data_IF_138148184256
#
_entry.id   IF_138148184256
#
_cell.length_a   1.000
_cell.length_b   1.000
_cell.length_c   1.000
_cell.angle_alpha   90.00
_cell.angle_beta   90.00
_cell.angle_gamma   90.00
#
_symmetry.space_group_name_H-M   'P 1'
#
loop_
_entity.id
_entity.type
_entity.pdbx_description
1 polymer ?
#
# COMPACT_ATOMS: atom_id res chain seq x y z
N UNK A 1 -10.80 -48.62 -43.88
CA UNK A 1 -10.52 -47.44 -44.00
C UNK A 1 -11.84 -46.62 -44.10
N UNK A 2 -12.06 -45.75 -43.27
CA UNK A 2 -11.90 -44.31 -42.33
C UNK A 2 -12.83 -43.91 -41.15
N UNK A 3 -11.86 -44.04 -40.49
CA UNK A 3 -11.98 -43.13 -39.46
C UNK A 3 -12.79 -42.50 -38.43
N UNK A 4 -12.72 -43.00 -37.28
CA UNK A 4 -12.15 -42.36 -36.01
C UNK A 4 -13.08 -41.61 -35.13
N UNK A 5 -13.95 -42.34 -34.16
CA UNK A 5 -13.92 -41.78 -32.81
C UNK A 5 -13.03 -40.53 -32.07
N UNK A 6 -13.90 -39.92 -31.15
CA UNK A 6 -13.14 -38.53 -30.56
C UNK A 6 -13.44 -37.27 -31.22
N UNK A 7 -13.65 -36.30 -30.19
CA UNK A 7 -13.80 -35.81 -28.76
C UNK A 7 -15.41 -34.41 -29.31
N UNK A 8 -16.06 -34.42 -28.23
CA UNK A 8 -15.83 -34.02 -26.82
C UNK A 8 -15.54 -32.62 -26.58
N UNK A 9 -16.44 -31.94 -26.69
CA UNK A 9 -16.10 -30.44 -25.15
C UNK A 9 -14.70 -29.50 -26.02
N UNK A 10 -15.46 -28.64 -26.27
CA UNK A 10 -14.45 -27.55 -26.69
C UNK A 10 -14.85 -26.29 -26.23
N UNK A 11 -14.67 -25.37 -25.62
CA UNK A 11 -15.08 -24.01 -24.92
C UNK A 11 -15.22 -23.66 -24.06
N UNK A 12 -15.20 -24.28 -21.99
CA UNK A 12 -15.75 -23.34 -21.17
C UNK A 12 -14.29 -23.55 -20.12
N UNK A 13 -13.28 -23.06 -20.35
CA UNK A 13 -12.34 -22.86 -19.81
C UNK A 13 -11.67 -21.65 -19.88
N UNK A 14 -12.35 -20.29 -19.48
CA UNK A 14 -10.89 -19.32 -19.78
C UNK A 14 -11.57 -18.02 -17.92
N UNK A 15 -12.25 -18.37 -17.45
CA UNK A 15 -12.40 -17.09 -16.22
C UNK A 15 -11.51 -17.12 -14.83
N UNK A 16 -11.28 -18.18 -14.80
CA UNK A 16 -10.23 -18.20 -13.31
C UNK A 16 -8.90 -17.33 -13.13
N UNK A 17 -8.20 -16.85 -13.95
CA UNK A 17 -7.35 -15.97 -13.82
C UNK A 17 -6.93 -14.71 -12.85
N UNK A 18 -8.67 -13.88 -12.93
CA UNK A 18 -8.42 -12.60 -12.55
C UNK A 18 -8.22 -12.14 -11.27
N UNK A 19 -9.02 -13.54 -10.52
CA UNK A 19 -8.88 -13.15 -8.82
C UNK A 19 -7.93 -13.59 -8.18
N UNK A 20 -6.25 -13.97 -9.01
CA UNK A 20 -5.28 -14.23 -8.39
C UNK A 20 -4.28 -13.76 -8.27
N UNK A 21 -4.54 -12.35 -9.47
CA UNK A 21 -3.42 -11.32 -9.97
C UNK A 21 -4.10 -10.29 -8.74
N UNK A 22 -5.32 -9.54 -8.56
CA UNK A 22 -6.15 -8.96 -7.53
C UNK A 22 -5.21 -9.35 -6.19
N UNK A 23 -5.31 -10.53 -5.58
CA UNK A 23 -4.95 -11.02 -4.52
C UNK A 23 -3.62 -10.80 -4.23
N UNK A 24 -2.43 -10.75 -5.25
CA UNK A 24 -1.32 -10.87 -5.11
C UNK A 24 -0.40 -9.19 -5.24
N UNK A 25 -0.77 -8.41 -5.85
CA UNK A 25 -0.83 -7.32 -6.06
C UNK A 25 -1.13 -6.29 -4.65
N UNK A 26 -2.32 -6.86 -4.21
CA UNK A 26 -2.45 -6.33 -2.56
C UNK A 26 -1.51 -6.88 -1.50
N UNK A 27 -1.36 -7.93 -1.76
CA UNK A 27 -0.05 -8.59 -1.11
C UNK A 27 1.36 -8.10 -1.22
N UNK A 28 1.76 -7.55 -2.23
CA UNK A 28 2.50 -6.46 -2.71
C UNK A 28 2.41 -5.21 -2.33
N UNK A 29 1.64 -4.62 -2.25
CA UNK A 29 1.42 -3.26 -1.78
C UNK A 29 1.26 -3.04 -0.22
N UNK A 30 0.49 -3.92 0.40
CA UNK A 30 0.60 -4.84 1.86
C UNK A 30 2.09 -4.51 2.66
N UNK A 31 2.95 -5.23 1.99
CA UNK A 31 4.16 -5.92 2.02
C UNK A 31 4.99 -4.74 1.80
N UNK A 32 5.30 -3.52 0.78
CA UNK A 32 5.95 -2.46 0.79
C UNK A 32 5.15 -1.40 1.75
N UNK A 33 4.14 -0.97 2.39
CA UNK A 33 4.04 -0.25 3.33
C UNK A 33 4.75 -0.70 5.11
N UNK A 34 4.22 -2.44 5.22
CA UNK A 34 5.03 -2.79 6.27
C UNK A 34 6.50 -2.40 6.08
N UNK A 35 7.56 -2.26 5.02
CA UNK A 35 8.68 -2.69 5.07
C UNK A 35 9.06 -1.19 5.66
N UNK A 36 7.90 0.06 4.98
CA UNK A 36 8.27 1.47 5.61
C UNK A 36 8.21 1.38 7.06
N UNK A 37 7.20 0.81 7.45
CA UNK A 37 6.57 0.63 9.28
C UNK A 37 7.80 0.13 9.66
N UNK A 38 8.50 -1.11 9.61
CA UNK A 38 9.30 -1.29 9.90
C UNK A 38 10.53 -0.71 9.96
N UNK A 39 11.01 -0.23 9.04
CA UNK A 39 12.67 0.97 8.98
C UNK A 39 12.48 1.43 9.89
N UNK A 40 10.68 2.64 9.80
CA UNK A 40 10.47 3.56 10.97
C UNK A 40 10.70 2.84 12.65
N UNK A 41 9.98 1.82 12.64
CA UNK A 41 10.57 0.95 14.13
C UNK A 41 11.67 0.68 14.26
N UNK A 42 13.10 0.57 13.73
CA UNK A 42 14.52 0.89 13.43
C UNK A 42 14.76 1.81 13.71
N UNK A 43 14.04 3.23 13.69
CA UNK A 43 14.58 4.50 13.38
C UNK A 43 15.44 4.71 12.20
N UNK A 44 15.29 3.71 10.82
CA UNK A 44 15.97 3.68 9.69
C UNK A 44 15.17 4.71 8.34
N UNK A 45 15.17 6.03 9.05
CA UNK A 45 14.36 7.06 8.13
C UNK A 45 15.39 7.21 6.32
N UNK A 46 16.75 6.22 6.14
CA UNK A 46 16.37 6.30 4.50
C UNK A 46 15.72 5.06 4.22
N UNK A 47 15.86 3.84 4.30
CA UNK A 47 15.00 2.54 4.65
C UNK A 47 13.96 2.57 4.01
N UNK A 48 13.14 3.95 5.16
CA UNK A 48 11.81 3.84 5.34
C UNK A 48 11.87 4.95 3.81
N UNK A 49 12.57 5.74 3.91
CA UNK A 49 12.32 6.54 2.21
C UNK A 49 12.65 6.01 0.55
N UNK A 50 13.24 5.01 1.35
CA UNK A 50 13.47 3.97 0.18
C UNK A 50 12.33 3.15 -0.52
N UNK A 51 11.17 3.30 0.19
CA UNK A 51 9.78 3.01 -0.44
C UNK A 51 8.75 4.07 -0.97
N UNK A 52 9.33 5.36 -0.66
CA UNK A 52 8.70 6.54 -1.25
C UNK A 52 9.13 6.04 -3.05
N UNK A 53 7.62 7.06 -3.70
CA UNK A 53 7.83 7.18 -5.10
C UNK A 53 9.36 8.28 -5.67
N UNK A 54 9.81 8.08 -7.23
CA UNK A 54 10.82 8.37 -7.63
C UNK A 54 9.95 9.97 -7.31
N UNK A 55 9.14 10.49 -7.65
CA UNK A 55 8.59 12.05 -7.46
C UNK A 55 8.20 11.85 -6.23
N UNK A 56 8.23 11.75 -5.37
CA UNK A 56 7.84 12.03 -3.81
C UNK A 56 9.47 11.96 -3.37
N UNK A 57 10.26 11.23 -3.81
CA UNK A 57 12.20 11.48 -3.37
C UNK A 57 12.05 12.87 -3.97
N UNK A 58 12.24 13.07 -5.17
CA UNK A 58 12.59 14.36 -5.43
C UNK A 58 11.86 15.59 -4.98
N UNK A 59 10.87 15.43 -4.71
CA UNK A 59 9.98 16.59 -3.54
C UNK A 59 10.68 16.93 -2.32
N UNK A 60 11.02 15.85 -1.73
CA UNK A 60 11.42 15.95 -0.52
C UNK A 60 13.49 16.30 -0.37
N UNK A 61 13.68 15.71 -1.70
CA UNK A 61 15.59 16.07 -1.89
C UNK A 61 16.49 15.23 -0.91
N UNK A 62 16.04 15.63 0.14
CA UNK A 62 16.69 14.36 1.23
C UNK A 62 15.94 13.80 2.20
N UNK A 63 16.45 12.90 2.53
CA UNK A 63 16.12 11.85 3.84
C UNK A 63 15.79 12.55 5.26
N UNK A 64 16.40 14.11 5.60
CA UNK A 64 16.34 14.93 7.10
C UNK A 64 15.37 15.59 6.54
N UNK A 65 14.89 16.21 5.28
CA UNK A 65 13.82 16.61 4.44
C UNK A 65 12.08 16.07 5.20
N UNK A 66 12.48 14.31 4.82
CA UNK A 66 11.69 13.64 5.02
C UNK A 66 11.56 13.06 6.15
N UNK A 67 12.51 12.96 6.74
CA UNK A 67 12.41 12.72 8.23
C UNK A 67 11.67 14.03 9.35
N UNK A 68 12.02 15.07 8.31
CA UNK A 68 11.46 16.09 9.63
C UNK A 68 9.44 16.34 9.55
N UNK A 69 9.50 16.15 8.26
CA UNK A 69 7.95 16.20 7.45
C UNK A 69 7.08 14.96 8.29
N UNK A 70 8.08 13.93 8.38
CA UNK A 70 7.16 12.52 9.30
C UNK A 70 7.11 12.74 10.52
N UNK A 71 8.26 13.36 11.33
CA UNK A 71 7.82 13.37 12.37
C UNK A 71 7.30 14.60 13.24
N UNK A 72 7.17 15.33 11.94
CA UNK A 72 6.07 16.71 12.95
C UNK A 72 4.99 16.84 12.47
N UNK A 73 4.32 15.90 11.11
CA UNK A 73 2.79 16.05 10.87
C UNK A 73 2.52 14.83 10.88
N UNK A 74 3.07 13.28 10.89
CA UNK A 74 2.96 12.13 10.87
C UNK A 74 3.58 11.32 12.00
N UNK A 75 3.30 11.78 13.21
CA UNK A 75 4.10 11.09 14.21
C UNK A 75 3.60 10.16 14.47
N UNK A 76 2.36 9.73 14.56
CA UNK A 76 1.66 8.09 14.82
C UNK A 76 2.24 7.11 13.55
N UNK A 77 2.79 7.35 12.44
CA UNK A 77 3.08 6.92 11.60
C UNK A 77 4.64 6.16 12.07
N UNK A 78 5.60 7.41 12.39
CA UNK A 78 6.88 6.89 12.72
C UNK A 78 7.00 5.90 14.38
N UNK A 79 5.58 6.49 15.01
CA UNK A 79 6.14 5.56 16.29
C UNK A 79 4.48 5.19 16.54
N UNK A 80 4.04 4.22 16.39
CA UNK A 80 3.16 3.42 16.83
C UNK A 80 2.84 1.73 17.44
N UNK A 81 2.24 1.71 17.82
CA UNK A 81 2.05 0.50 18.40
C UNK A 81 1.09 -0.93 17.44
N UNK A 82 0.31 -0.60 16.73
CA UNK A 82 -0.51 -1.48 15.78
C UNK A 82 -0.20 -0.61 14.47
N UNK A 83 -0.64 -1.53 13.41
CA UNK A 83 -0.69 -1.21 12.37
C UNK A 83 -1.85 -2.57 11.74
N UNK A 84 -3.10 -2.23 11.30
CA UNK A 84 -4.12 -2.96 10.52
C UNK A 84 -4.51 -2.41 8.85
N UNK A 85 -4.21 -3.20 8.02
CA UNK A 85 -4.71 -2.67 6.59
C UNK A 85 -6.43 -3.10 6.80
N UNK A 86 -6.91 -2.21 5.80
CA UNK A 86 -8.48 -2.06 5.50
C UNK A 86 -8.42 -2.06 3.95
N UNK A 87 -9.56 -1.58 3.58
CA UNK A 87 -9.86 -1.23 2.03
C UNK A 87 -8.63 -1.31 1.36
N UNK A 88 -8.12 -1.98 0.68
CA UNK A 88 -7.77 -1.02 -1.00
C UNK A 88 -8.64 -1.18 -2.22
N UNK A 89 -8.54 -0.38 -2.79
CA UNK A 89 -9.38 0.76 -3.68
C UNK A 89 -8.57 1.00 -4.80
N UNK A 90 -9.13 1.32 -5.89
CA UNK A 90 -8.89 1.54 -6.95
C UNK A 90 -9.72 3.18 -7.62
N UNK A 91 -8.70 4.56 -7.39
CA UNK A 91 -9.08 5.63 -7.85
C UNK A 91 -8.70 6.68 -8.61
N UNK A 92 -9.09 6.33 -10.09
CA UNK A 92 -8.77 7.12 -11.36
C UNK A 92 -7.19 6.37 -11.80
N UNK A 93 -7.11 5.62 -11.61
CA UNK A 93 -6.10 4.03 -11.57
C UNK A 93 -4.74 4.14 -11.01
N UNK A 94 -5.19 4.87 -9.81
CA UNK A 94 -3.93 4.91 -8.44
C UNK A 94 -4.76 3.64 -7.73
N UNK A 95 -3.69 3.14 -6.99
CA UNK A 95 -4.10 2.15 -6.08
C UNK A 95 -4.02 3.15 -4.09
N UNK A 96 -5.26 2.53 -3.60
CA UNK A 96 -5.15 3.84 -2.40
C UNK A 96 -5.22 2.26 -1.51
N UNK A 97 -4.51 2.15 -0.48
CA UNK A 97 -5.02 1.45 0.75
C UNK A 97 -5.07 2.29 1.84
N UNK A 98 -6.16 1.93 2.14
CA UNK A 98 -6.67 2.37 3.29
C UNK A 98 -5.88 1.75 5.00
N UNK A 99 -5.51 2.43 5.84
CA UNK A 99 -3.95 1.60 6.93
C UNK A 99 -5.28 2.96 8.21
N UNK A 100 -5.46 1.62 8.98
CA UNK A 100 -5.36 1.99 10.64
C UNK A 100 -4.36 1.80 11.28
N UNK A 101 -3.84 3.22 12.01
CA UNK A 101 -2.91 3.30 12.84
C UNK A 101 -2.98 3.54 14.25
N UNK A 102 -2.13 2.80 15.19
CA UNK A 102 -2.72 3.07 17.12
C UNK A 102 -1.13 3.73 17.24
N UNK A 103 -0.76 4.61 17.69
CA UNK A 103 -0.16 5.60 18.23
C UNK A 103 0.31 5.22 19.50
N UNK A 104 1.43 5.36 20.13
CA UNK A 104 1.75 4.72 21.50
C UNK A 104 0.51 5.28 22.42
N UNK A 105 0.12 6.17 22.51
CA UNK A 105 -0.85 6.91 23.09
C UNK A 105 -2.10 5.87 23.45
N UNK A 106 -2.87 5.41 22.18
CA UNK A 106 -3.52 4.47 22.32
C UNK A 106 -4.59 4.93 21.11
N UNK A 107 -4.57 6.14 20.17
CA UNK A 107 -5.43 7.15 19.56
C UNK A 107 -4.64 5.81 18.29
N UNK A 108 -6.14 6.10 17.76
CA UNK A 108 -6.45 5.31 16.40
C UNK A 108 -6.42 6.45 15.08
N UNK A 109 -5.51 6.46 13.91
CA UNK A 109 -5.77 7.11 12.80
C UNK A 109 -5.44 6.28 11.94
N UNK A 110 -6.86 7.06 10.82
CA UNK A 110 -6.68 6.57 9.31
C UNK A 110 -5.98 6.69 8.66
N UNK A 111 -5.15 6.50 7.83
CA UNK A 111 -4.62 7.20 6.59
C UNK A 111 -4.99 6.35 5.47
N UNK A 112 -4.71 6.96 4.26
CA UNK A 112 -4.45 6.98 2.58
C UNK A 112 -3.58 6.89 2.11
N UNK A 113 -2.73 5.43 2.00
CA UNK A 113 -1.28 4.99 1.20
C UNK A 113 -1.95 5.07 -0.28
N UNK A 114 -1.37 6.17 -0.90
CA UNK A 114 -1.44 6.52 -2.34
C UNK A 114 -0.41 5.49 -2.83
N UNK A 115 -0.60 4.50 -3.81
CA UNK A 115 0.05 3.41 -4.62
C UNK A 115 0.64 3.78 -6.02
N UNK A 116 1.76 3.06 -6.41
CA UNK A 116 2.29 3.31 -7.78
C UNK A 116 2.77 2.60 -8.04
N UNK A 117 2.70 1.66 -9.29
CA UNK A 117 3.70 0.65 -9.96
C UNK A 117 4.60 1.01 -10.68
N UNK A 118 5.82 0.79 -10.30
CA UNK A 118 7.19 1.15 -11.19
C UNK A 118 7.79 -0.21 -11.32
N UNK A 119 9.08 0.00 -12.13
CA UNK A 119 9.46 -1.07 -12.76
C UNK A 119 9.98 -2.05 -11.60
N UNK A 120 10.66 -1.31 -10.54
CA UNK A 120 11.28 -1.68 -9.24
C UNK A 120 10.07 -2.24 -8.59
N UNK A 121 8.59 -2.21 -8.34
CA UNK A 121 7.78 -2.52 -7.95
C UNK A 121 6.52 -1.72 -7.46
N UNK A 122 6.13 -1.55 -6.16
CA UNK A 122 4.70 -1.06 -5.78
C UNK A 122 5.76 0.50 -4.58
N UNK A 123 5.39 1.56 -4.99
CA UNK A 123 6.16 2.48 -4.28
C UNK A 123 5.08 3.53 -3.84
N UNK A 124 5.07 4.41 -2.85
CA UNK A 124 4.04 5.22 -2.10
C UNK A 124 4.87 6.42 -2.65
N UNK A 125 3.42 6.91 -3.17
CA UNK A 125 3.15 8.58 -3.59
C UNK A 125 2.78 9.33 -2.69
N UNK A 126 1.83 8.99 -2.29
CA UNK A 126 1.52 10.09 -0.79
C UNK A 126 0.76 9.05 0.33
N UNK A 127 0.27 9.88 0.97
CA UNK A 127 0.37 10.00 3.03
C UNK A 127 -1.03 10.70 2.91
N UNK A 128 -2.08 10.25 3.19
CA UNK A 128 -2.96 11.34 4.07
C UNK A 128 -3.41 10.68 5.05
N UNK A 129 -3.75 11.46 6.25
CA UNK A 129 -4.83 11.56 7.28
C UNK A 129 -6.25 11.54 7.23
N UNK A 130 -7.05 10.85 7.10
CA UNK A 130 -8.36 10.88 6.98
C UNK A 130 -8.81 11.31 8.31
N UNK A 131 -10.00 12.57 8.20
CA UNK A 131 -10.46 13.26 9.52
C UNK A 131 -11.46 11.78 9.63
N UNK A 132 -11.32 11.36 10.98
CA UNK A 132 -12.46 10.30 11.94
C UNK A 132 -13.85 11.25 11.12
N UNK A 133 -14.54 10.05 10.64
CA UNK A 133 -16.46 10.34 10.36
C UNK A 133 -16.75 10.92 11.40
N UNK A 134 -16.99 12.40 11.15
CA UNK A 134 -17.26 13.73 11.62
C UNK A 134 -18.57 12.60 12.62
N UNK A 135 -18.66 12.13 13.91
CA UNK A 135 -19.53 11.53 14.48
C UNK A 135 -20.78 12.69 14.27
N UNK A 136 -21.55 13.06 13.38
CA UNK A 136 -22.90 13.64 13.28
C UNK A 136 -24.02 13.00 14.08
N UNK A 137 -23.95 13.51 15.37
CA UNK A 137 -24.81 13.46 16.69
C UNK A 137 -26.61 13.81 16.05
#
# INVERSE_FOLDING_TARGET
>A
MRGAVLSAFFGMVLTFATAFGATAQQADIESTITGQFEAFKADDFEGAFAYASPNLQMMFQSTENFKRMVTSGYPMVWKNTDVRFLDLREIAGAQWQKVQVTDLKGFTYLLDYQMVETPEGWRIASVQLLDAPSVSA
#
